data_IF_389951907894
#
_entry.id   IF_389951907894
#
_cell.length_a   1.000
_cell.length_b   1.000
_cell.length_c   1.000
_cell.angle_alpha   90.00
_cell.angle_beta   90.00
_cell.angle_gamma   90.00
#
_symmetry.space_group_name_H-M   'P 1'
#
loop_
_entity.id
_entity.type
_entity.pdbx_description
1 polymer ?
2 non-polymer ?
3 water ?
#
# COMPACT_ATOMS: atom_id res chain seq x y z
N UNK A 3 -5.23 -23.59 0.83
CA UNK A 3 -5.11 -23.49 2.32
C UNK A 3 -5.31 -22.07 2.86
N UNK A 4 -5.83 -21.20 2.00
CA UNK A 4 -6.20 -19.85 2.43
C UNK A 4 -7.70 -19.64 2.26
N UNK A 5 -8.34 -19.10 3.29
CA UNK A 5 -9.76 -18.79 3.23
C UNK A 5 -10.02 -17.30 3.02
N UNK A 6 -8.94 -16.51 3.01
CA UNK A 6 -9.07 -15.07 2.77
C UNK A 6 -7.78 -14.49 2.18
N UNK A 7 -7.95 -13.58 1.21
CA UNK A 7 -6.85 -12.76 0.70
C UNK A 7 -7.13 -11.33 1.11
N UNK A 8 -6.21 -10.73 1.86
CA UNK A 8 -6.28 -9.32 2.21
C UNK A 8 -5.37 -8.51 1.30
N UNK A 9 -5.94 -7.50 0.65
CA UNK A 9 -5.14 -6.61 -0.16
C UNK A 9 -4.99 -5.28 0.55
N UNK A 10 -3.81 -4.68 0.46
CA UNK A 10 -3.70 -3.24 0.67
C UNK A 10 -4.21 -2.55 -0.59
N UNK A 11 -4.56 -1.29 -0.49
CA UNK A 11 -5.04 -0.59 -1.67
C UNK A 11 -3.88 0.12 -2.39
N UNK A 12 -3.29 1.11 -1.70
CA UNK A 12 -2.20 1.93 -2.24
C UNK A 12 -0.97 1.12 -2.61
N UNK A 13 -0.62 1.17 -3.90
CA UNK A 13 0.59 0.54 -4.39
C UNK A 13 0.38 -0.93 -4.70
N UNK A 14 -0.84 -1.46 -4.50
CA UNK A 14 -1.17 -2.88 -4.74
C UNK A 14 -2.32 -3.02 -5.74
N UNK A 15 -3.46 -2.44 -5.41
CA UNK A 15 -4.61 -2.43 -6.28
C UNK A 15 -4.58 -1.20 -7.19
N UNK A 16 -4.17 -0.06 -6.64
CA UNK A 16 -4.14 1.20 -7.41
C UNK A 16 -2.73 1.81 -7.40
N UNK A 17 -2.35 2.47 -8.48
CA UNK A 17 -1.01 3.02 -8.65
C UNK A 17 -0.93 4.44 -8.02
N UNK A 18 -1.18 4.52 -6.70
CA UNK A 18 -1.33 5.81 -6.02
C UNK A 18 -0.02 6.33 -5.40
N UNK A 19 0.92 5.42 -5.17
CA UNK A 19 2.16 5.80 -4.50
C UNK A 19 3.13 6.52 -5.44
N UNK A 20 3.07 6.23 -6.73
CA UNK A 20 3.81 7.02 -7.74
C UNK A 20 3.35 8.50 -7.74
N UNK A 21 2.08 8.74 -7.44
CA UNK A 21 1.53 10.08 -7.43
C UNK A 21 2.01 10.83 -6.18
N UNK A 22 1.98 10.17 -5.03
CA UNK A 22 2.58 10.73 -3.82
C UNK A 22 4.09 11.00 -4.04
N UNK A 23 4.81 10.02 -4.57
CA UNK A 23 6.24 10.20 -4.90
C UNK A 23 6.49 11.43 -5.80
N UNK A 24 5.64 11.61 -6.80
CA UNK A 24 5.73 12.75 -7.72
C UNK A 24 5.50 14.09 -7.02
N UNK A 25 4.47 14.14 -6.19
CA UNK A 25 4.13 15.36 -5.47
C UNK A 25 5.27 15.72 -4.53
N UNK A 26 5.72 14.73 -3.76
CA UNK A 26 6.72 14.95 -2.73
C UNK A 26 8.08 15.32 -3.28
N UNK A 27 8.53 14.61 -4.32
CA UNK A 27 9.85 14.86 -4.90
C UNK A 27 9.90 16.23 -5.55
N UNK A 28 8.78 16.67 -6.09
CA UNK A 28 8.70 18.02 -6.65
C UNK A 28 8.68 19.13 -5.61
N UNK A 29 7.96 18.91 -4.51
CA UNK A 29 7.95 19.84 -3.38
C UNK A 29 9.32 19.93 -2.71
N UNK A 30 10.00 18.79 -2.58
CA UNK A 30 11.38 18.77 -2.11
C UNK A 30 12.33 19.48 -3.06
N UNK A 31 12.21 19.18 -4.36
CA UNK A 31 13.09 19.72 -5.38
C UNK A 31 13.02 21.24 -5.38
N UNK A 32 11.80 21.76 -5.34
CA UNK A 32 11.56 23.19 -5.34
C UNK A 32 12.10 23.89 -4.09
N UNK A 33 12.08 23.21 -2.96
CA UNK A 33 12.52 23.79 -1.69
C UNK A 33 14.05 23.84 -1.53
N UNK A 34 14.77 23.31 -2.52
CA UNK A 34 16.24 23.27 -2.48
C UNK A 34 16.85 21.89 -2.34
N UNK A 35 16.04 20.84 -2.53
CA UNK A 35 16.51 19.47 -2.37
C UNK A 35 16.13 18.64 -3.61
N UNK A 36 16.96 18.73 -4.67
CA UNK A 36 16.70 18.01 -5.91
C UNK A 36 16.73 16.49 -5.72
N UNK A 37 15.63 15.85 -6.07
CA UNK A 37 15.46 14.42 -5.88
C UNK A 37 14.41 13.94 -6.90
N UNK A 38 14.68 12.80 -7.52
CA UNK A 38 13.80 12.25 -8.55
C UNK A 38 12.80 11.37 -7.83
N UNK A 39 11.69 11.03 -8.48
CA UNK A 39 10.74 10.07 -7.88
C UNK A 39 11.42 8.76 -7.51
N UNK A 40 12.35 8.29 -8.35
CA UNK A 40 13.03 7.03 -8.10
C UNK A 40 13.76 6.99 -6.75
N UNK A 41 14.47 8.07 -6.43
CA UNK A 41 15.25 8.17 -5.19
C UNK A 41 14.39 8.31 -3.93
N UNK A 42 13.21 8.91 -4.07
CA UNK A 42 12.20 8.94 -3.02
C UNK A 42 12.04 7.56 -2.36
N UNK A 43 11.96 6.54 -3.23
CA UNK A 43 11.80 5.15 -2.80
C UNK A 43 13.05 4.68 -2.09
N UNK A 44 14.19 4.85 -2.73
CA UNK A 44 15.44 4.38 -2.14
C UNK A 44 15.76 5.04 -0.80
N UNK A 45 15.48 6.34 -0.69
CA UNK A 45 15.87 7.07 0.51
C UNK A 45 14.80 7.14 1.59
N UNK A 46 13.53 7.19 1.19
CA UNK A 46 12.49 7.55 2.13
C UNK A 46 11.30 6.59 2.23
N UNK A 47 11.44 5.40 1.66
CA UNK A 47 10.31 4.45 1.61
C UNK A 47 9.69 4.20 2.99
N UNK A 48 8.37 4.21 3.02
CA UNK A 48 7.63 3.92 4.24
C UNK A 48 7.37 5.17 5.03
N UNK A 49 8.39 6.00 5.14
CA UNK A 49 8.37 7.18 6.00
C UNK A 49 7.23 8.13 5.63
N UNK A 50 6.61 8.71 6.65
CA UNK A 50 5.61 9.76 6.44
C UNK A 50 6.22 11.02 5.84
N UNK A 51 5.38 11.81 5.18
CA UNK A 51 5.80 13.09 4.64
C UNK A 51 6.46 13.97 5.73
N UNK A 52 5.89 13.92 6.95
CA UNK A 52 6.38 14.67 8.11
C UNK A 52 7.82 14.28 8.53
N UNK A 53 8.07 12.99 8.65
CA UNK A 53 9.39 12.47 9.01
C UNK A 53 10.46 12.64 7.91
N UNK A 54 10.03 12.55 6.64
CA UNK A 54 10.89 12.82 5.50
C UNK A 54 11.44 14.23 5.60
N UNK A 55 10.55 15.19 5.89
CA UNK A 55 10.93 16.60 5.97
C UNK A 55 11.88 16.84 7.14
N UNK A 56 11.64 16.13 8.24
CA UNK A 56 12.52 16.15 9.40
C UNK A 56 13.89 15.56 9.07
N UNK A 57 13.94 14.47 8.30
CA UNK A 57 15.21 13.87 7.88
C UNK A 57 15.98 14.76 6.90
N UNK A 58 15.26 15.47 6.04
CA UNK A 58 15.89 16.37 5.08
C UNK A 58 16.52 17.58 5.80
N UNK A 59 15.80 18.15 6.75
CA UNK A 59 16.33 19.26 7.51
C UNK A 59 17.52 18.80 8.36
N UNK A 60 17.38 17.61 8.95
CA UNK A 60 18.47 16.97 9.71
C UNK A 60 19.73 16.74 8.88
N UNK A 61 19.56 16.26 7.65
CA UNK A 61 20.68 15.85 6.80
C UNK A 61 21.21 16.94 5.85
N UNK A 62 20.42 17.98 5.61
CA UNK A 62 20.78 19.01 4.64
C UNK A 62 20.36 20.45 5.01
N UNK A 63 19.72 20.62 6.17
CA UNK A 63 19.31 21.96 6.66
C UNK A 63 18.40 22.76 5.71
N UNK A 64 17.75 22.06 4.79
CA UNK A 64 16.85 22.71 3.84
C UNK A 64 15.70 23.36 4.61
N UNK A 65 15.49 24.68 4.39
CA UNK A 65 14.31 25.37 4.93
C UNK A 65 13.02 24.79 4.34
N UNK A 66 12.21 24.20 5.22
CA UNK A 66 10.99 23.51 4.86
C UNK A 66 9.90 23.84 5.88
N UNK A 67 8.90 24.60 5.46
CA UNK A 67 7.86 25.08 6.39
C UNK A 67 6.79 24.02 6.64
N UNK A 68 5.88 24.33 7.56
CA UNK A 68 4.72 23.49 7.86
C UNK A 68 3.62 23.75 6.82
N UNK A 69 3.72 24.89 6.15
CA UNK A 69 2.83 25.25 5.05
C UNK A 69 2.91 24.22 3.93
N UNK A 70 4.01 23.47 3.91
CA UNK A 70 4.29 22.49 2.87
C UNK A 70 3.87 21.06 3.27
N UNK A 71 3.35 20.90 4.48
CA UNK A 71 2.71 19.64 4.89
C UNK A 71 1.30 19.53 4.31
N UNK A 72 0.65 20.67 4.10
CA UNK A 72 -0.74 20.70 3.60
C UNK A 72 -0.81 20.84 2.09
N UNK A 73 0.22 21.44 1.49
CA UNK A 73 0.33 21.49 0.03
C UNK A 73 0.43 20.08 -0.55
N UNK A 74 1.14 19.21 0.16
CA UNK A 74 1.26 17.81 -0.22
C UNK A 74 -0.07 17.07 -0.20
N UNK A 75 -0.75 17.08 0.96
CA UNK A 75 -1.99 16.34 1.17
C UNK A 75 -3.08 16.78 0.18
N UNK A 76 -3.21 18.10 -0.02
CA UNK A 76 -4.23 18.63 -0.91
C UNK A 76 -3.89 18.46 -2.40
N UNK A 77 -2.60 18.52 -2.74
CA UNK A 77 -2.15 18.24 -4.11
C UNK A 77 -2.39 16.76 -4.43
N UNK A 78 -1.94 15.89 -3.53
CA UNK A 78 -2.23 14.48 -3.63
C UNK A 78 -3.73 14.15 -3.80
N UNK A 79 -4.59 14.73 -2.96
CA UNK A 79 -6.04 14.52 -3.04
C UNK A 79 -6.55 14.78 -4.46
N UNK A 80 -6.25 15.99 -4.94
CA UNK A 80 -6.63 16.41 -6.27
C UNK A 80 -6.08 15.49 -7.37
N UNK A 81 -4.79 15.19 -7.30
CA UNK A 81 -4.18 14.38 -8.34
C UNK A 81 -4.65 12.93 -8.34
N UNK A 82 -4.95 12.39 -7.16
CA UNK A 82 -5.50 11.04 -7.06
C UNK A 82 -6.85 11.00 -7.77
N UNK A 83 -7.72 11.95 -7.46
CA UNK A 83 -9.06 11.92 -8.03
C UNK A 83 -9.01 12.09 -9.56
N UNK A 84 -8.09 12.90 -10.06
CA UNK A 84 -8.00 13.14 -11.50
C UNK A 84 -7.28 11.99 -12.26
N UNK A 85 -6.20 11.45 -11.67
CA UNK A 85 -5.23 10.66 -12.44
C UNK A 85 -5.04 9.21 -11.99
N UNK A 86 -5.50 8.83 -10.81
CA UNK A 86 -5.14 7.50 -10.30
C UNK A 86 -5.59 6.34 -11.22
N UNK A 87 -4.65 5.41 -11.46
CA UNK A 87 -4.85 4.26 -12.32
C UNK A 87 -4.83 2.93 -11.54
N UNK A 88 -5.66 2.00 -11.97
CA UNK A 88 -5.58 0.61 -11.52
C UNK A 88 -4.22 -0.01 -11.85
N UNK A 89 -3.78 -0.95 -11.02
CA UNK A 89 -2.55 -1.68 -11.29
C UNK A 89 -2.85 -2.73 -12.34
N UNK A 90 -1.94 -2.88 -13.32
CA UNK A 90 -2.02 -3.94 -14.32
C UNK A 90 -2.13 -5.31 -13.68
N UNK A 91 -2.99 -6.15 -14.25
CA UNK A 91 -3.14 -7.52 -13.77
C UNK A 91 -4.10 -7.69 -12.59
N UNK A 92 -4.58 -6.60 -12.00
CA UNK A 92 -5.57 -6.72 -10.92
C UNK A 92 -6.83 -7.46 -11.43
N UNK A 93 -7.46 -6.95 -12.48
CA UNK A 93 -8.67 -7.60 -13.00
C UNK A 93 -8.36 -9.03 -13.49
N UNK A 94 -7.13 -9.28 -13.96
CA UNK A 94 -6.72 -10.65 -14.33
C UNK A 94 -6.73 -11.55 -13.11
N UNK A 95 -6.07 -11.09 -12.05
CA UNK A 95 -5.98 -11.84 -10.81
C UNK A 95 -7.38 -12.13 -10.27
N UNK A 96 -8.17 -11.08 -10.07
CA UNK A 96 -9.54 -11.19 -9.54
C UNK A 96 -10.44 -12.11 -10.34
N UNK A 97 -10.20 -12.17 -11.66
CA UNK A 97 -10.93 -13.09 -12.52
C UNK A 97 -10.66 -14.55 -12.15
N UNK A 98 -9.42 -14.85 -11.76
CA UNK A 98 -8.97 -16.23 -11.59
C UNK A 98 -9.11 -16.78 -10.16
N UNK A 99 -8.91 -15.94 -9.16
CA UNK A 99 -8.87 -16.35 -7.77
C UNK A 99 -10.26 -16.75 -7.28
N UNK A 100 -10.33 -17.84 -6.50
CA UNK A 100 -11.60 -18.31 -5.96
C UNK A 100 -11.80 -17.89 -4.50
N UNK A 101 -10.72 -17.42 -3.88
CA UNK A 101 -10.72 -17.06 -2.47
C UNK A 101 -11.40 -15.71 -2.26
N UNK A 102 -12.21 -15.58 -1.17
CA UNK A 102 -12.80 -14.30 -0.75
C UNK A 102 -11.74 -13.26 -0.51
N UNK A 103 -12.11 -11.98 -0.60
CA UNK A 103 -11.11 -10.93 -0.57
C UNK A 103 -11.61 -9.75 0.25
N UNK A 104 -10.66 -8.98 0.76
CA UNK A 104 -10.99 -7.69 1.34
C UNK A 104 -9.81 -6.74 1.26
N UNK A 105 -10.08 -5.50 1.64
CA UNK A 105 -9.06 -4.48 1.68
C UNK A 105 -8.87 -4.03 3.12
N UNK A 106 -7.59 -4.05 3.57
CA UNK A 106 -7.19 -3.42 4.82
C UNK A 106 -6.11 -2.41 4.54
N UNK A 107 -6.41 -1.15 4.84
CA UNK A 107 -5.52 -0.05 4.49
C UNK A 107 -5.36 0.98 5.62
N UNK A 108 -4.23 1.68 5.59
CA UNK A 108 -4.00 2.83 6.46
C UNK A 108 -4.66 4.10 5.94
N UNK A 109 -5.00 4.12 4.64
CA UNK A 109 -5.73 5.28 4.06
C UNK A 109 -7.10 5.47 4.71
N UNK A 110 -7.55 6.73 4.79
CA UNK A 110 -8.88 7.04 5.32
C UNK A 110 -9.92 6.36 4.45
N UNK A 111 -11.11 6.15 5.00
CA UNK A 111 -12.23 5.53 4.29
C UNK A 111 -12.64 6.35 3.08
N UNK A 112 -12.62 7.68 3.25
CA UNK A 112 -12.95 8.61 2.18
C UNK A 112 -11.98 8.45 1.00
N UNK A 113 -10.68 8.44 1.27
CA UNK A 113 -9.71 8.26 0.20
C UNK A 113 -9.88 6.90 -0.51
N UNK A 114 -10.07 5.85 0.28
CA UNK A 114 -10.30 4.52 -0.27
C UNK A 114 -11.50 4.52 -1.20
N UNK A 115 -12.59 5.12 -0.74
CA UNK A 115 -13.80 5.18 -1.52
C UNK A 115 -13.54 5.94 -2.83
N UNK A 116 -12.87 7.07 -2.74
CA UNK A 116 -12.62 7.88 -3.91
C UNK A 116 -11.78 7.13 -4.97
N UNK A 117 -10.68 6.50 -4.54
CA UNK A 117 -9.78 5.79 -5.45
C UNK A 117 -10.45 4.55 -6.07
N UNK A 118 -11.07 3.73 -5.24
CA UNK A 118 -11.69 2.48 -5.67
C UNK A 118 -12.91 2.70 -6.60
N UNK A 119 -13.69 3.74 -6.33
CA UNK A 119 -14.79 4.10 -7.21
C UNK A 119 -14.21 4.51 -8.57
N UNK A 120 -13.22 5.42 -8.55
CA UNK A 120 -12.63 5.93 -9.81
C UNK A 120 -12.17 4.81 -10.74
N UNK A 121 -11.41 3.84 -10.20
CA UNK A 121 -10.84 2.77 -11.00
C UNK A 121 -11.83 1.62 -11.19
N UNK A 122 -13.02 1.78 -10.63
CA UNK A 122 -14.09 0.79 -10.79
C UNK A 122 -13.93 -0.50 -10.00
N UNK A 123 -13.12 -0.47 -8.94
CA UNK A 123 -12.91 -1.67 -8.14
C UNK A 123 -13.83 -1.81 -6.95
N UNK A 124 -14.47 -0.71 -6.54
CA UNK A 124 -15.25 -0.73 -5.29
C UNK A 124 -16.26 -1.89 -5.19
N UNK A 125 -17.05 -2.14 -6.27
CA UNK A 125 -18.07 -3.19 -6.19
C UNK A 125 -17.48 -4.57 -5.94
N UNK A 126 -16.19 -4.76 -6.22
CA UNK A 126 -15.55 -6.07 -5.99
C UNK A 126 -15.04 -6.29 -4.58
N UNK A 127 -15.13 -5.25 -3.76
CA UNK A 127 -14.67 -5.30 -2.37
C UNK A 127 -15.72 -4.89 -1.35
N UNK A 128 -16.51 -3.85 -1.64
CA UNK A 128 -17.54 -3.37 -0.68
C UNK A 128 -18.48 -4.49 -0.23
N UNK A 129 -18.85 -4.52 1.07
CA UNK A 129 -18.53 -3.57 2.14
C UNK A 129 -17.23 -3.92 2.91
N UNK A 130 -16.41 -4.79 2.32
CA UNK A 130 -15.22 -5.29 3.01
C UNK A 130 -13.99 -4.43 2.67
N UNK A 131 -14.10 -3.15 3.00
CA UNK A 131 -13.05 -2.16 2.78
C UNK A 131 -12.82 -1.49 4.15
N UNK A 132 -11.68 -1.84 4.76
CA UNK A 132 -11.40 -1.51 6.16
C UNK A 132 -10.25 -0.56 6.30
N UNK A 133 -10.53 0.57 6.95
CA UNK A 133 -9.53 1.60 7.18
C UNK A 133 -9.07 1.54 8.64
N UNK A 134 -7.76 1.47 8.83
CA UNK A 134 -7.15 1.51 10.15
C UNK A 134 -7.42 2.84 10.89
N UNK A 135 -7.75 3.90 10.15
CA UNK A 135 -8.18 5.19 10.73
C UNK A 135 -9.56 5.13 11.40
N UNK A 136 -10.42 4.20 10.97
CA UNK A 136 -11.75 4.03 11.54
C UNK A 136 -11.75 3.18 12.82
N UNK A 137 -10.66 2.45 13.05
CA UNK A 137 -10.57 1.58 14.23
C UNK A 137 -10.31 2.35 15.52
N UNK A 138 -9.68 3.49 15.37
CA UNK A 138 -9.20 4.27 16.48
C UNK A 138 -7.98 5.04 16.05
N UNK A 139 -7.60 6.01 16.87
CA UNK A 139 -6.38 6.76 16.64
C UNK A 139 -5.21 5.85 16.94
N UNK A 140 -4.18 5.93 16.11
CA UNK A 140 -2.94 5.21 16.37
C UNK A 140 -3.11 3.67 16.36
N UNK A 141 -4.02 3.16 15.52
CA UNK A 141 -4.21 1.69 15.34
C UNK A 141 -3.69 1.24 13.97
N UNK A 142 -2.96 2.16 13.36
CA UNK A 142 -2.40 2.09 12.03
C UNK A 142 -1.29 1.01 11.89
N UNK A 143 -1.15 0.41 10.70
CA UNK A 143 0.00 -0.48 10.41
C UNK A 143 1.29 0.31 10.68
N UNK A 144 2.32 -0.30 11.29
CA UNK A 144 2.61 -1.70 11.60
C UNK A 144 1.84 -2.44 12.69
N UNK A 145 0.92 -1.79 13.40
CA UNK A 145 0.08 -2.56 14.33
C UNK A 145 -0.71 -3.61 13.54
N UNK A 146 -0.98 -4.79 14.14
CA UNK A 146 -1.75 -5.81 13.42
C UNK A 146 -3.27 -5.53 13.34
N UNK A 147 -3.74 -4.49 14.02
CA UNK A 147 -5.15 -4.25 14.27
C UNK A 147 -6.06 -4.37 13.04
N UNK A 148 -5.77 -3.60 11.98
CA UNK A 148 -6.61 -3.63 10.79
C UNK A 148 -6.71 -5.02 10.12
N UNK A 149 -5.62 -5.77 10.13
CA UNK A 149 -5.61 -7.11 9.55
C UNK A 149 -6.47 -8.07 10.38
N UNK A 150 -6.29 -8.03 11.70
CA UNK A 150 -7.05 -8.89 12.61
C UNK A 150 -8.54 -8.56 12.49
N UNK A 151 -8.86 -7.27 12.32
CA UNK A 151 -10.25 -6.84 12.12
C UNK A 151 -10.86 -7.43 10.84
N UNK A 152 -10.14 -7.29 9.72
CA UNK A 152 -10.59 -7.86 8.45
C UNK A 152 -10.76 -9.37 8.49
N UNK A 153 -9.80 -10.09 9.07
CA UNK A 153 -9.93 -11.56 9.16
C UNK A 153 -11.15 -11.99 10.01
N UNK A 154 -11.34 -11.35 11.15
CA UNK A 154 -12.48 -11.60 12.02
C UNK A 154 -13.83 -11.35 11.34
N UNK A 155 -13.92 -10.34 10.48
CA UNK A 155 -15.16 -10.11 9.71
C UNK A 155 -15.54 -11.31 8.83
N UNK A 156 -14.54 -12.09 8.41
CA UNK A 156 -14.80 -13.29 7.64
C UNK A 156 -14.82 -14.56 8.47
N UNK A 157 -14.51 -14.45 9.76
CA UNK A 157 -14.42 -15.62 10.62
C UNK A 157 -13.26 -16.53 10.25
N UNK A 158 -12.19 -15.96 9.71
CA UNK A 158 -11.06 -16.75 9.24
C UNK A 158 -9.94 -16.66 10.27
N UNK A 159 -9.33 -17.78 10.65
CA UNK A 159 -8.14 -17.73 11.50
C UNK A 159 -6.95 -17.13 10.72
N UNK A 160 -6.10 -16.33 11.40
CA UNK A 160 -5.00 -15.64 10.72
C UNK A 160 -4.07 -16.57 9.97
N UNK A 161 -3.83 -17.79 10.46
CA UNK A 161 -3.01 -18.73 9.70
C UNK A 161 -3.58 -19.16 8.33
N UNK A 162 -4.86 -18.87 8.09
CA UNK A 162 -5.49 -19.15 6.81
C UNK A 162 -5.70 -17.90 5.92
N UNK A 163 -5.00 -16.82 6.25
CA UNK A 163 -5.09 -15.56 5.49
C UNK A 163 -3.76 -15.28 4.79
N UNK A 164 -3.81 -14.86 3.53
CA UNK A 164 -2.62 -14.38 2.85
C UNK A 164 -2.80 -12.89 2.59
N UNK A 165 -1.75 -12.12 2.81
CA UNK A 165 -1.85 -10.68 2.63
C UNK A 165 -0.98 -10.26 1.43
N UNK A 166 -1.48 -9.32 0.62
CA UNK A 166 -0.69 -8.70 -0.47
C UNK A 166 -0.34 -7.25 -0.13
N UNK A 167 0.96 -6.99 0.00
CA UNK A 167 1.44 -5.70 0.50
C UNK A 167 2.64 -5.19 -0.30
N UNK A 168 2.71 -3.89 -0.47
CA UNK A 168 3.84 -3.24 -1.13
C UNK A 168 4.69 -2.46 -0.12
N UNK A 169 4.26 -2.44 1.14
CA UNK A 169 4.95 -1.64 2.16
C UNK A 169 5.43 -2.45 3.34
N UNK A 170 6.58 -2.02 3.86
CA UNK A 170 7.22 -2.61 5.02
C UNK A 170 6.32 -2.56 6.28
N UNK A 171 5.60 -1.46 6.45
CA UNK A 171 4.67 -1.33 7.59
C UNK A 171 3.49 -2.31 7.51
N UNK A 172 2.93 -2.48 6.31
CA UNK A 172 1.88 -3.49 6.09
C UNK A 172 2.36 -4.91 6.28
N UNK A 173 3.61 -5.16 5.91
CA UNK A 173 4.17 -6.51 6.03
C UNK A 173 4.37 -6.86 7.50
N UNK A 174 4.90 -5.93 8.28
CA UNK A 174 5.09 -6.14 9.72
C UNK A 174 3.75 -6.29 10.41
N UNK A 175 2.79 -5.44 10.06
CA UNK A 175 1.41 -5.57 10.54
C UNK A 175 0.86 -6.97 10.32
N UNK A 176 1.01 -7.48 9.10
CA UNK A 176 0.46 -8.76 8.74
C UNK A 176 1.18 -9.90 9.48
N UNK A 177 2.50 -9.79 9.62
CA UNK A 177 3.26 -10.82 10.33
C UNK A 177 2.89 -10.79 11.81
N UNK A 178 2.79 -9.59 12.37
CA UNK A 178 2.38 -9.40 13.76
C UNK A 178 0.98 -10.02 14.04
N UNK A 179 0.16 -10.11 12.99
CA UNK A 179 -1.19 -10.71 13.04
C UNK A 179 -1.17 -12.23 12.84
N UNK A 180 -0.01 -12.80 12.55
CA UNK A 180 0.11 -14.25 12.34
C UNK A 180 -0.28 -14.72 10.95
N UNK A 181 -0.14 -13.86 9.95
CA UNK A 181 -0.55 -14.17 8.59
C UNK A 181 0.66 -14.32 7.65
N UNK A 182 0.42 -14.91 6.48
CA UNK A 182 1.47 -15.10 5.50
C UNK A 182 1.37 -13.96 4.50
N UNK A 183 2.51 -13.53 3.99
CA UNK A 183 2.60 -12.30 3.21
C UNK A 183 3.24 -12.48 1.85
N UNK A 184 2.62 -11.90 0.82
CA UNK A 184 3.20 -11.79 -0.50
C UNK A 184 3.57 -10.33 -0.70
N UNK A 185 4.85 -10.07 -0.93
CA UNK A 185 5.27 -8.70 -1.22
C UNK A 185 5.03 -8.41 -2.68
N UNK A 186 4.60 -7.19 -2.99
CA UNK A 186 4.30 -6.80 -4.36
C UNK A 186 5.11 -5.55 -4.77
N UNK A 187 5.94 -5.69 -5.80
CA UNK A 187 6.82 -4.63 -6.24
C UNK A 187 6.56 -4.31 -7.71
N UNK A 188 5.31 -4.37 -8.14
CA UNK A 188 4.98 -4.13 -9.55
C UNK A 188 4.47 -2.72 -9.79
N UNK A 189 4.23 -1.97 -8.72
CA UNK A 189 3.69 -0.62 -8.92
C UNK A 189 4.78 0.31 -9.47
N UNK A 190 4.37 1.46 -10.00
CA UNK A 190 5.30 2.33 -10.72
C UNK A 190 6.30 3.04 -9.85
N UNK A 191 6.08 3.09 -8.53
CA UNK A 191 7.02 3.76 -7.63
C UNK A 191 8.15 2.86 -7.16
N UNK A 192 8.20 1.62 -7.64
CA UNK A 192 9.20 0.64 -7.15
C UNK A 192 10.64 1.14 -7.42
N UNK A 193 11.59 0.52 -6.74
CA UNK A 193 12.96 1.00 -6.68
C UNK A 193 13.81 -0.24 -6.43
N UNK A 194 15.14 -0.14 -6.68
CA UNK A 194 15.99 -1.31 -6.61
C UNK A 194 15.97 -2.11 -5.29
N UNK A 195 15.92 -1.43 -4.15
CA UNK A 195 15.96 -2.14 -2.88
C UNK A 195 14.58 -2.62 -2.40
N UNK A 196 13.53 -2.37 -3.20
CA UNK A 196 12.13 -2.62 -2.78
C UNK A 196 11.84 -4.08 -2.41
N UNK A 197 12.16 -5.02 -3.30
CA UNK A 197 11.90 -6.42 -3.02
C UNK A 197 12.66 -6.94 -1.80
N UNK A 198 13.94 -6.57 -1.69
CA UNK A 198 14.72 -6.98 -0.52
C UNK A 198 14.11 -6.43 0.77
N UNK A 199 13.68 -5.16 0.75
CA UNK A 199 13.02 -4.54 1.92
C UNK A 199 11.77 -5.30 2.36
N UNK A 200 10.94 -5.65 1.39
CA UNK A 200 9.73 -6.45 1.65
C UNK A 200 10.05 -7.84 2.21
N UNK A 201 11.04 -8.50 1.62
CA UNK A 201 11.54 -9.79 2.13
C UNK A 201 12.03 -9.66 3.57
N UNK A 202 12.84 -8.64 3.85
CA UNK A 202 13.41 -8.41 5.20
C UNK A 202 12.31 -8.17 6.23
N UNK A 203 11.20 -7.59 5.79
CA UNK A 203 10.06 -7.26 6.67
C UNK A 203 9.20 -8.47 7.00
N UNK A 204 9.36 -9.51 6.18
CA UNK A 204 8.74 -10.81 6.39
C UNK A 204 7.90 -11.32 5.23
N UNK A 205 8.04 -10.72 4.05
CA UNK A 205 7.38 -11.26 2.86
C UNK A 205 7.89 -12.66 2.58
N UNK A 206 6.98 -13.61 2.45
CA UNK A 206 7.32 -14.99 2.17
C UNK A 206 7.84 -15.11 0.73
N UNK A 207 7.26 -14.31 -0.14
CA UNK A 207 7.71 -14.26 -1.52
C UNK A 207 7.39 -12.86 -2.04
N UNK A 208 8.01 -12.48 -3.14
CA UNK A 208 7.77 -11.22 -3.80
C UNK A 208 7.36 -11.47 -5.26
N UNK A 209 6.31 -10.77 -5.70
CA UNK A 209 5.94 -10.74 -7.10
C UNK A 209 5.91 -9.30 -7.65
N UNK A 210 6.10 -9.15 -8.96
CA UNK A 210 6.03 -7.84 -9.64
C UNK A 210 4.91 -7.84 -10.69
N UNK A 211 4.35 -9.01 -10.98
CA UNK A 211 3.16 -9.10 -11.81
C UNK A 211 1.99 -9.55 -11.00
N UNK A 212 0.97 -8.69 -10.94
CA UNK A 212 -0.25 -9.08 -10.24
C UNK A 212 -0.85 -10.34 -10.84
N UNK A 213 -0.61 -10.54 -12.14
CA UNK A 213 -1.10 -11.73 -12.83
C UNK A 213 -0.55 -13.04 -12.25
N UNK A 214 0.52 -12.94 -11.44
CA UNK A 214 1.18 -14.10 -10.83
C UNK A 214 0.51 -14.53 -9.53
N UNK A 215 -0.35 -13.67 -8.98
CA UNK A 215 -1.03 -14.00 -7.72
C UNK A 215 -1.68 -15.38 -7.64
N UNK A 216 -2.53 -15.75 -8.64
CA UNK A 216 -3.12 -17.09 -8.54
C UNK A 216 -2.07 -18.21 -8.41
N UNK A 217 -1.01 -18.15 -9.22
CA UNK A 217 0.05 -19.18 -9.17
C UNK A 217 0.82 -19.15 -7.84
N UNK A 218 1.17 -17.96 -7.37
CA UNK A 218 1.95 -17.83 -6.16
C UNK A 218 1.14 -18.30 -4.94
N UNK A 219 -0.16 -17.99 -4.92
CA UNK A 219 -1.03 -18.40 -3.80
C UNK A 219 -1.20 -19.92 -3.76
N UNK A 220 -1.47 -20.51 -4.92
CA UNK A 220 -1.56 -21.96 -5.04
C UNK A 220 -0.28 -22.66 -4.55
N UNK A 221 0.88 -22.14 -4.95
CA UNK A 221 2.16 -22.69 -4.54
C UNK A 221 2.43 -22.54 -3.03
N UNK A 222 2.07 -21.39 -2.47
CA UNK A 222 2.20 -21.19 -1.01
C UNK A 222 1.32 -22.14 -0.18
N UNK A 223 0.12 -22.41 -0.68
CA UNK A 223 -0.80 -23.36 -0.04
C UNK A 223 -0.23 -24.79 -0.08
N UNK A 224 0.78 -24.98 -0.93
CA UNK A 224 1.55 -26.23 -1.19
C UNK A 224 0.87 -27.17 -2.17
X LIG B 1 0.53 0.19 0.26
#
# INVERSE_FOLDING_TARGET
XSGFDLIIFDCDGVLVDSEIIAAQVESRLLTEAGYPISVEEMGERFAGMTWKNILLQVESEASIPLSASLLDKSEKLLDMRLERDVKIIDGVKFALSRLTTPRCICSNSSSHRLDMMLTKVGLKPYFAPHIYSAKDLGADRVKPKPDIFLHGAAQFGVSPDRVVVVEDSVHGIHGARAAGMRVIGFTGASHTYPSHADRLTDAGAETVISRMQDLPAVIAAMAEWEGAF
MG MG
#
